data_IF_555402373855
#
_entry.id   IF_555402373855
#
_cell.length_a   1.000
_cell.length_b   1.000
_cell.length_c   1.000
_cell.angle_alpha   90.00
_cell.angle_beta   90.00
_cell.angle_gamma   90.00
#
_symmetry.space_group_name_H-M   'P 1'
#
loop_
_entity.id
_entity.type
_entity.pdbx_description
1 polymer ?
#
# COMPACT_ATOMS: atom_id res chain seq x y z
N UNK A 1 -2.87 1.57 -7.61
CA UNK A 1 -3.85 0.78 -7.20
C UNK A 1 -5.34 1.58 -7.22
N UNK A 2 -6.37 0.79 -6.58
CA UNK A 2 -7.82 1.78 -6.31
C UNK A 2 -7.99 1.56 -5.05
N UNK A 3 -8.81 2.76 -4.45
CA UNK A 3 -9.54 2.85 -3.38
C UNK A 3 -11.42 1.91 -3.93
N UNK A 4 -11.49 0.80 -3.22
CA UNK A 4 -13.13 0.39 -3.76
C UNK A 4 -13.69 0.87 -2.64
N UNK A 5 -14.65 1.49 -2.29
CA UNK A 5 -16.27 1.08 -1.36
C UNK A 5 -16.79 0.10 -1.65
N UNK A 6 -16.85 -0.48 -0.25
CA UNK A 6 -17.33 -1.48 -0.06
C UNK A 6 -18.81 -0.96 0.57
N UNK A 7 -19.81 -1.14 -0.04
CA UNK A 7 -21.03 -0.49 0.37
C UNK A 7 -22.14 -1.65 0.34
N UNK A 8 -22.40 -2.08 1.92
CA UNK A 8 -23.22 -3.16 2.01
C UNK A 8 -24.79 -2.09 1.58
N UNK A 9 -25.46 -2.81 0.69
CA UNK A 9 -26.78 -1.71 0.41
C UNK A 9 -27.63 -2.16 1.66
N UNK A 10 -27.46 -1.61 2.69
CA UNK A 10 -28.76 -2.05 3.82
C UNK A 10 -29.92 -1.67 2.64
N UNK A 11 -30.68 -2.48 2.58
CA UNK A 11 -32.14 -1.96 2.60
C UNK A 11 -32.50 -1.63 3.08
N UNK A 12 -32.99 -0.59 3.01
CA UNK A 12 -33.89 0.65 3.79
C UNK A 12 -35.34 0.47 3.43
N UNK A 13 -36.05 -0.79 4.08
CA UNK A 13 -37.32 -0.74 3.74
C UNK A 13 -38.18 0.34 4.89
N UNK A 14 -38.66 1.16 4.34
CA UNK A 14 -39.39 2.30 5.08
C UNK A 14 -40.44 1.88 5.39
N UNK A 15 -40.43 2.07 7.19
CA UNK A 15 -42.09 2.15 7.44
C UNK A 15 -42.14 3.33 8.74
N UNK A 16 -42.85 4.09 7.97
CA UNK A 16 -43.07 5.38 8.75
C UNK A 16 -44.25 4.65 10.02
N UNK A 17 -44.58 5.28 11.15
CA UNK A 17 -45.69 5.71 11.73
C UNK A 17 -45.06 6.04 13.14
N UNK A 18 -45.59 7.76 13.31
CA UNK A 18 -45.34 8.28 14.64
C UNK A 18 -46.80 8.03 14.90
N UNK A 19 -47.05 8.85 16.03
CA UNK A 19 -46.90 8.87 17.50
C UNK A 19 -48.13 9.00 19.03
N UNK A 20 -47.35 8.74 20.26
CA UNK A 20 -48.67 8.43 20.92
C UNK A 20 -48.18 8.99 22.79
N UNK A 21 -48.41 9.82 22.44
CA UNK A 21 -48.37 11.07 23.51
C UNK A 21 -48.73 10.38 24.94
N UNK A 22 -48.52 10.82 26.00
CA UNK A 22 -48.94 10.52 27.72
C UNK A 22 -47.86 10.18 28.25
N UNK A 23 -47.46 11.08 29.57
CA UNK A 23 -47.97 12.32 29.92
C UNK A 23 -47.49 12.09 31.62
N UNK A 24 -47.76 13.13 32.11
CA UNK A 24 -47.47 13.67 33.72
C UNK A 24 -45.87 13.74 34.15
N UNK A 25 -45.22 15.00 34.50
CA UNK A 25 -46.21 15.94 35.79
C UNK A 25 -44.80 16.20 37.22
N UNK A 26 -44.36 17.11 37.59
CA UNK A 26 -44.99 18.58 37.89
C UNK A 26 -44.53 18.87 38.76
N UNK A 27 -44.40 20.18 38.85
CA UNK A 27 -44.11 21.46 39.89
C UNK A 27 -42.36 22.17 39.95
N UNK A 28 -42.67 23.23 40.15
CA UNK A 28 -41.84 24.23 40.24
C UNK A 28 -41.63 25.56 39.89
N UNK A 29 -42.73 26.35 40.44
CA UNK A 29 -43.12 27.80 40.88
C UNK A 29 -41.86 28.77 41.18
N UNK A 30 -41.29 29.68 39.82
CA UNK A 30 -40.92 31.10 40.48
C UNK A 30 -41.60 32.19 39.33
N UNK A 31 -42.16 32.85 40.07
CA UNK A 31 -42.85 34.38 39.37
C UNK A 31 -41.24 35.25 38.98
N UNK A 32 -41.66 35.32 37.58
CA UNK A 32 -40.71 36.90 37.26
C UNK A 32 -41.35 37.79 36.17
N UNK A 33 -42.19 39.49 36.34
CA UNK A 33 -43.23 39.47 35.31
C UNK A 33 -41.95 40.55 34.82
N UNK A 34 -42.16 41.21 33.42
CA UNK A 34 -41.54 41.43 32.60
C UNK A 34 -41.71 41.79 31.24
N UNK A 35 -42.46 42.64 30.79
CA UNK A 35 -43.24 42.86 29.72
C UNK A 35 -42.31 43.83 28.97
N UNK A 36 -42.17 43.42 27.49
CA UNK A 36 -41.71 44.36 26.73
C UNK A 36 -41.75 43.82 25.27
N UNK A 37 -42.60 44.35 24.27
CA UNK A 37 -43.25 43.88 22.96
C UNK A 37 -42.04 43.86 21.93
N UNK A 38 -42.66 43.15 20.97
CA UNK A 38 -42.63 42.99 19.16
C UNK A 38 -40.96 42.88 18.43
N UNK A 39 -41.00 42.19 18.10
CA UNK A 39 -40.43 41.79 16.31
C UNK A 39 -40.85 40.59 16.29
N UNK A 40 -41.45 40.07 15.24
CA UNK A 40 -41.92 40.27 13.78
C UNK A 40 -40.99 38.98 12.84
N UNK A 41 -41.54 38.55 12.08
CA UNK A 41 -41.71 37.24 11.50
C UNK A 41 -40.43 37.36 10.41
N UNK A 42 -39.65 36.35 11.01
CA UNK A 42 -37.95 35.97 9.78
C UNK A 42 -37.53 34.38 10.17
N UNK A 43 -38.53 33.25 9.99
CA UNK A 43 -37.75 32.05 10.56
C UNK A 43 -37.74 31.30 9.17
N UNK A 44 -36.49 31.79 8.48
CA UNK A 44 -36.24 30.63 7.22
C UNK A 44 -35.38 29.23 8.02
N UNK A 45 -36.44 28.24 8.11
CA UNK A 45 -36.02 27.16 7.83
C UNK A 45 -35.59 26.66 6.77
N UNK A 46 -34.36 27.23 6.76
CA UNK A 46 -33.77 26.40 5.32
C UNK A 46 -32.59 25.34 5.53
N UNK A 47 -32.80 24.03 5.63
CA UNK A 47 -32.37 23.02 5.52
C UNK A 47 -30.70 22.55 5.41
N UNK A 48 -30.71 22.57 7.22
CA UNK A 48 -29.23 21.58 6.93
C UNK A 48 -29.14 20.36 6.41
N UNK A 49 -28.60 20.94 4.84
CA UNK A 49 -27.98 19.59 4.42
C UNK A 49 -27.13 18.97 5.43
N UNK A 50 -27.42 18.14 6.44
CA UNK A 50 -27.49 16.79 6.63
C UNK A 50 -26.58 15.96 5.31
N UNK A 51 -25.27 16.83 5.36
CA UNK A 51 -24.09 16.26 4.45
C UNK A 51 -23.82 14.44 5.27
N UNK A 52 -24.66 14.03 4.75
CA UNK A 52 -24.47 12.28 5.57
C UNK A 52 -23.08 11.93 5.18
N UNK A 53 -22.06 11.93 6.15
CA UNK A 53 -21.07 11.69 6.00
C UNK A 53 -20.88 10.11 5.86
N UNK A 54 -20.59 9.65 4.76
CA UNK A 54 -20.48 8.56 4.31
C UNK A 54 -19.76 8.01 4.76
N UNK A 55 -20.39 7.05 5.68
CA UNK A 55 -19.81 5.99 6.20
C UNK A 55 -19.43 4.65 5.94
N UNK A 56 -18.91 4.86 4.37
CA UNK A 56 -18.42 4.00 3.06
C UNK A 56 -17.24 3.53 4.29
N UNK A 57 -17.19 2.17 4.51
CA UNK A 57 -15.76 1.51 4.51
C UNK A 57 -14.93 1.38 3.30
N UNK A 58 -13.95 1.93 3.17
CA UNK A 58 -13.12 2.50 2.08
C UNK A 58 -11.77 0.62 1.81
N UNK A 59 -11.58 -0.16 1.02
CA UNK A 59 -10.95 -1.04 1.23
C UNK A 59 -9.26 -0.95 0.00
N UNK A 60 -8.68 -1.03 0.45
CA UNK A 60 -7.27 -0.50 -0.73
C UNK A 60 -7.01 -2.10 -1.46
N UNK A 61 -7.69 -2.28 -2.73
CA UNK A 61 -7.44 -3.58 -3.47
C UNK A 61 -6.52 -2.95 -4.38
N UNK A 62 -5.17 -3.70 -4.38
CA UNK A 62 -4.19 -4.36 -5.47
C UNK A 62 -4.68 -5.13 -6.87
N UNK A 63 -4.28 -4.10 -8.26
CA UNK A 63 -4.38 -4.50 -9.39
C UNK A 63 -4.04 -5.47 -9.78
N UNK A 64 -4.83 -6.91 -10.72
CA UNK A 64 -3.82 -7.49 -11.51
C UNK A 64 -2.90 -7.18 -12.17
N UNK A 65 -2.90 -6.08 -12.57
CA UNK A 65 -2.24 -5.45 -13.15
C UNK A 65 -1.40 -3.70 -13.13
N UNK A 66 -0.03 -3.85 -13.62
CA UNK A 66 -0.13 -1.97 -13.28
C UNK A 66 1.49 -2.00 -14.36
N UNK A 67 1.07 -1.63 -15.47
CA UNK A 67 2.02 -1.10 -16.32
C UNK A 67 2.44 -2.43 -17.09
N UNK A 68 3.87 -2.65 -17.10
CA UNK A 68 4.38 -3.90 -16.91
C UNK A 68 4.56 -5.01 -15.95
N UNK A 69 3.93 -4.62 -14.89
CA UNK A 69 3.60 -5.72 -13.56
C UNK A 69 2.43 -6.05 -13.75
N UNK A 70 2.77 -7.35 -13.22
CA UNK A 70 1.59 -8.47 -12.93
C UNK A 70 1.72 -8.77 -11.56
N UNK A 71 0.24 -8.81 -10.49
CA UNK A 71 0.70 -9.11 -9.40
C UNK A 71 0.49 -10.71 -8.84
N UNK A 72 1.83 -11.03 -8.72
CA UNK A 72 1.98 -12.70 -8.36
C UNK A 72 1.69 -13.13 -6.84
N UNK A 73 1.58 -12.59 -6.17
CA UNK A 73 1.48 -12.53 -4.89
C UNK A 73 0.43 -11.31 -3.91
N UNK A 74 -0.66 -11.74 -3.97
CA UNK A 74 -2.08 -10.34 -3.96
C UNK A 74 -1.85 -10.85 -1.89
N UNK A 75 -1.43 -11.58 -1.34
CA UNK A 75 -1.57 -11.94 0.36
C UNK A 75 -0.13 -11.84 0.69
N UNK A 76 0.94 -11.51 0.27
CA UNK A 76 2.08 -11.27 1.12
C UNK A 76 1.98 -10.12 2.40
N UNK A 77 2.09 -10.93 3.43
CA UNK A 77 1.85 -10.82 4.82
C UNK A 77 2.91 -8.80 4.88
N UNK A 78 1.76 -7.51 4.74
CA UNK A 78 1.79 -7.16 5.06
C UNK A 78 3.17 -6.85 6.34
N UNK A 79 3.84 -5.92 6.30
CA UNK A 79 4.85 -5.64 7.96
C UNK A 79 3.86 -5.93 8.87
N UNK A 80 3.65 -5.90 9.94
CA UNK A 80 2.78 -5.93 10.66
C UNK A 80 3.62 -4.73 11.38
N UNK A 81 3.06 -3.61 11.34
CA UNK A 81 2.80 -2.55 11.94
C UNK A 81 2.06 -2.50 13.08
N UNK A 82 2.87 -2.24 14.28
CA UNK A 82 2.24 -2.40 15.55
C UNK A 82 0.75 -0.36 15.68
N UNK A 83 -0.28 -0.84 16.23
CA UNK A 83 -0.66 0.40 16.02
C UNK A 83 -0.37 1.55 16.71
N UNK A 84 0.23 1.56 17.77
CA UNK A 84 1.20 2.67 18.21
C UNK A 84 2.36 3.55 17.52
N UNK A 85 1.94 2.29 16.56
CA UNK A 85 3.60 2.75 15.56
C UNK A 85 3.09 3.56 14.43
N UNK A 86 1.55 3.35 13.98
CA UNK A 86 0.57 3.83 13.01
C UNK A 86 0.33 4.58 13.57
N UNK A 87 0.01 4.92 14.93
CA UNK A 87 -0.58 5.69 15.43
C UNK A 87 -0.05 6.98 15.69
N UNK A 88 1.66 7.35 15.57
CA UNK A 88 2.54 8.03 15.78
C UNK A 88 2.69 8.71 14.38
N UNK A 89 2.27 7.85 13.25
CA UNK A 89 1.94 8.26 12.14
C UNK A 89 0.76 9.62 11.48
N UNK A 90 0.34 9.43 12.70
CA UNK A 90 -1.00 10.07 12.49
C UNK A 90 -2.09 9.07 11.83
N UNK A 91 -2.11 8.12 11.53
CA UNK A 91 -2.50 7.33 10.76
C UNK A 91 -3.67 6.26 11.78
N UNK A 92 -4.89 6.72 11.34
CA UNK A 92 -5.94 5.94 12.10
C UNK A 92 -6.13 4.76 11.16
N UNK A 93 -5.67 3.32 11.64
CA UNK A 93 -5.72 2.10 10.56
C UNK A 93 -7.18 1.41 10.41
N UNK A 94 -7.86 1.30 9.62
CA UNK A 94 -8.82 0.73 8.71
C UNK A 94 -8.63 -0.53 8.13
N UNK A 95 -7.49 -0.87 7.62
CA UNK A 95 -6.75 -2.08 7.10
C UNK A 95 -5.65 -1.77 6.36
N UNK A 96 -4.97 -2.92 5.46
CA UNK A 96 -3.94 -3.14 5.14
C UNK A 96 -3.75 -3.60 4.08
N UNK A 97 -3.23 -3.74 2.84
CA UNK A 97 -3.13 -4.72 1.70
C UNK A 97 -1.37 -4.88 1.01
N UNK A 98 -1.15 -5.84 1.45
CA UNK A 98 0.01 -6.00 0.52
C UNK A 98 0.46 -7.42 -0.70
N UNK A 99 1.30 -7.09 -1.55
CA UNK A 99 1.43 -8.15 -2.56
C UNK A 99 3.09 -7.81 -3.57
N UNK A 100 3.51 -8.81 -4.35
CA UNK A 100 4.65 -8.99 -4.72
C UNK A 100 3.92 -8.51 -6.48
N UNK A 101 4.84 -7.66 -7.04
CA UNK A 101 4.03 -7.89 -8.91
C UNK A 101 5.62 -8.23 -9.76
N UNK A 102 5.93 -8.68 -10.74
CA UNK A 102 6.98 -9.00 -11.63
C UNK A 102 6.56 -8.54 -12.60
N UNK A 103 7.83 -7.65 -13.53
CA UNK A 103 7.46 -7.96 -15.01
C UNK A 103 7.99 -9.28 -16.13
N UNK A 104 8.58 -9.86 -14.85
CA UNK A 104 8.97 -11.36 -16.08
C UNK A 104 8.26 -12.68 -14.69
N UNK A 105 7.96 -13.78 -14.92
CA UNK A 105 7.19 -14.51 -14.35
C UNK A 105 8.24 -15.21 -13.71
N UNK A 106 8.38 -15.33 -12.21
CA UNK A 106 9.28 -15.89 -11.44
C UNK A 106 9.80 -16.90 -11.30
N UNK A 107 9.73 -17.76 -12.68
CA UNK A 107 9.77 -19.37 -12.59
C UNK A 107 10.55 -19.40 -14.19
N UNK A 108 10.79 -18.19 -14.80
CA UNK A 108 11.07 -17.82 -16.40
C UNK A 108 12.70 -17.82 -16.47
N UNK A 109 13.32 -18.03 -16.11
CA UNK A 109 14.68 -18.29 -15.65
C UNK A 109 15.50 -16.72 -16.21
N UNK A 110 14.28 -15.54 -16.57
CA UNK A 110 14.46 -14.37 -17.54
C UNK A 110 14.74 -13.24 -16.55
N UNK A 111 15.77 -12.12 -17.09
CA UNK A 111 15.78 -11.11 -16.10
C UNK A 111 14.26 -9.97 -15.92
N UNK A 112 14.04 -9.52 -14.95
CA UNK A 112 12.63 -8.64 -14.42
C UNK A 112 13.10 -7.96 -13.57
N UNK A 113 12.19 -7.52 -13.00
CA UNK A 113 11.99 -6.40 -12.12
C UNK A 113 10.75 -7.20 -10.77
N UNK A 114 10.57 -6.97 -9.95
CA UNK A 114 9.89 -7.13 -8.85
C UNK A 114 10.01 -5.72 -8.23
N UNK A 115 8.30 -5.63 -8.13
CA UNK A 115 7.65 -5.15 -6.83
C UNK A 115 7.11 -5.05 -6.02
N UNK A 116 7.38 -4.36 -4.44
CA UNK A 116 7.29 -4.97 -3.27
C UNK A 116 6.02 -3.65 -2.89
N UNK A 117 5.03 -4.21 -2.61
CA UNK A 117 4.00 -2.79 -2.74
C UNK A 117 3.14 -3.28 -1.52
N UNK A 118 2.79 -2.66 -0.79
CA UNK A 118 2.41 -2.27 0.92
C UNK A 118 1.05 -1.28 0.94
N UNK A 119 0.34 -1.01 1.29
CA UNK A 119 -0.62 -0.05 1.37
C UNK A 119 -1.05 0.06 2.61
N UNK A 120 -1.57 0.92 3.50
CA UNK A 120 -2.56 1.20 4.31
C UNK A 120 -3.84 2.22 4.34
N UNK A 121 -4.50 1.44 4.55
CA UNK A 121 -6.06 2.85 4.44
C UNK A 121 -6.66 3.49 5.94
N UNK A 122 -6.90 4.22 5.86
CA UNK A 122 -7.99 5.01 7.06
C UNK A 122 -7.80 6.42 6.87
N UNK A 123 -7.68 7.36 8.33
CA UNK A 123 -7.97 8.63 8.04
C UNK A 123 -6.34 8.81 8.56
N UNK A 124 -5.68 10.16 7.93
CA UNK A 124 -4.97 10.35 7.80
C UNK A 124 -4.44 11.86 8.28
N UNK A 125 -4.19 12.15 8.97
CA UNK A 125 -4.39 13.51 9.52
C UNK A 125 -3.20 14.38 9.26
N UNK A 126 -1.88 14.20 9.16
CA UNK A 126 -1.07 14.92 8.41
C UNK A 126 -0.32 14.07 7.18
N UNK A 127 -0.80 14.19 6.15
CA UNK A 127 -0.26 13.55 4.90
C UNK A 127 1.16 13.60 5.06
N UNK A 128 2.18 14.85 4.78
CA UNK A 128 3.12 14.68 5.14
C UNK A 128 4.37 14.15 5.96
N UNK A 129 3.70 14.32 7.27
CA UNK A 129 4.03 13.81 8.40
C UNK A 129 4.19 12.22 8.10
N UNK A 130 3.03 11.62 7.67
CA UNK A 130 3.13 9.67 7.63
C UNK A 130 4.01 9.76 6.72
N UNK A 131 4.20 10.48 5.43
CA UNK A 131 5.29 9.73 3.97
C UNK A 131 7.06 9.62 5.03
N UNK A 132 6.76 11.20 5.25
CA UNK A 132 8.18 11.05 5.96
C UNK A 132 8.50 10.21 7.58
N UNK A 133 7.62 9.47 8.24
CA UNK A 133 7.40 8.54 9.26
C UNK A 133 7.35 7.62 8.92
N UNK A 134 7.11 7.51 7.51
CA UNK A 134 7.03 5.63 6.81
C UNK A 134 8.68 5.71 6.20
N UNK A 135 9.44 6.84 5.50
CA UNK A 135 11.31 6.49 5.41
C UNK A 135 11.27 6.93 6.78
N UNK A 136 11.27 7.52 7.65
CA UNK A 136 12.36 7.09 8.97
C UNK A 136 12.32 5.70 9.91
N UNK A 137 10.96 4.84 9.57
CA UNK A 137 10.43 3.80 10.05
C UNK A 137 11.31 2.80 9.14
N UNK A 138 11.61 2.62 7.87
CA UNK A 138 12.43 2.06 6.93
C UNK A 138 13.96 1.88 7.45
N UNK A 139 14.06 3.45 7.20
CA UNK A 139 15.87 3.89 7.88
C UNK A 139 15.88 2.73 9.46
N UNK A 140 15.11 3.17 10.02
CA UNK A 140 15.57 2.22 11.63
C UNK A 140 15.17 0.77 11.25
N UNK A 141 14.05 -0.25 10.60
CA UNK A 141 14.49 -1.18 10.25
C UNK A 141 15.61 -2.00 9.65
N UNK A 142 16.34 -0.81 8.23
CA UNK A 142 17.04 -1.16 8.10
C UNK A 142 18.65 -1.25 8.82
N UNK A 143 18.77 0.17 9.45
CA UNK A 143 19.76 0.13 10.22
C UNK A 143 19.81 -0.79 11.59
N UNK A 144 18.78 -1.25 12.03
CA UNK A 144 18.60 -2.77 12.49
C UNK A 144 18.90 -3.91 12.73
N UNK A 145 19.06 -4.09 11.23
CA UNK A 145 19.49 -5.47 10.25
C UNK A 145 20.42 -5.19 10.05
N UNK A 146 21.48 -3.63 9.85
CA UNK A 146 22.66 -4.23 9.40
C UNK A 146 23.10 -4.12 7.53
N UNK A 147 22.02 -4.59 7.20
CA UNK A 147 22.20 -4.75 5.54
C UNK A 147 21.93 -3.74 4.46
N UNK A 148 21.64 -2.42 5.06
CA UNK A 148 21.11 -1.44 4.10
C UNK A 148 21.19 -0.40 4.52
N UNK A 149 21.70 1.03 3.85
CA UNK A 149 22.06 2.53 3.81
C UNK A 149 21.55 2.70 2.93
N UNK A 150 20.35 3.97 3.56
CA UNK A 150 19.82 5.52 2.44
C UNK A 150 20.83 5.92 1.96
N UNK A 151 20.92 6.10 0.46
CA UNK A 151 22.01 6.76 -0.27
C UNK A 151 21.16 7.79 -0.94
N UNK A 152 20.15 8.58 -0.61
CA UNK A 152 19.34 9.44 -1.32
C UNK A 152 18.66 10.05 -0.03
N UNK A 153 18.54 11.75 -0.22
CA UNK A 153 17.44 11.91 0.58
C UNK A 153 16.08 11.75 -0.08
N UNK A 154 14.92 12.15 0.81
CA UNK A 154 13.56 11.68 -0.30
C UNK A 154 13.33 13.06 -1.33
N UNK A 155 12.77 12.66 -2.31
CA UNK A 155 13.12 13.51 -3.41
C UNK A 155 11.20 13.34 -3.60
N UNK A 156 10.51 14.51 -3.68
CA UNK A 156 9.33 14.43 -4.33
C UNK A 156 9.30 14.83 -5.91
N UNK A 157 8.55 13.44 -6.00
CA UNK A 157 8.10 13.57 -7.56
C UNK A 157 5.98 13.13 -7.95
N UNK A 158 5.98 13.57 -8.77
CA UNK A 158 4.65 13.79 -9.39
C UNK A 158 4.57 12.92 -10.53
N UNK A 159 4.45 11.75 -10.11
CA UNK A 159 3.79 10.67 -11.55
C UNK A 159 2.30 11.16 -11.98
N UNK A 160 2.34 10.78 -13.47
CA UNK A 160 1.22 10.89 -13.98
C UNK A 160 0.38 9.87 -13.31
N UNK A 161 -0.78 10.58 -13.45
CA UNK A 161 -1.98 9.48 -12.84
C UNK A 161 -2.72 9.48 -11.23
N UNK A 162 -1.82 10.21 -10.49
CA UNK A 162 -1.74 10.35 -9.46
C UNK A 162 -2.78 11.33 -8.83
N UNK A 163 -3.29 12.15 -9.32
CA UNK A 163 -3.89 13.20 -8.90
C UNK A 163 -3.18 13.94 -7.82
N UNK A 164 -3.91 14.41 -6.71
CA UNK A 164 -3.35 15.35 -5.84
C UNK A 164 -2.64 14.57 -4.41
N UNK A 165 -2.07 13.33 -5.11
CA UNK A 165 -1.14 12.36 -3.99
C UNK A 165 0.06 12.94 -3.91
N UNK A 166 0.70 12.77 -3.10
CA UNK A 166 2.02 13.18 -2.77
C UNK A 166 2.92 12.10 -2.77
N UNK A 167 3.79 12.26 -3.73
CA UNK A 167 4.74 11.06 -3.63
C UNK A 167 5.91 11.24 -3.43
N UNK A 168 7.15 10.75 -3.00
CA UNK A 168 8.56 10.61 -2.39
C UNK A 168 9.28 9.52 -2.17
N UNK A 169 10.45 9.43 -3.17
CA UNK A 169 11.00 8.52 -3.46
C UNK A 169 12.74 9.03 -2.63
N UNK A 170 13.15 7.60 -2.39
CA UNK A 170 14.74 7.46 -2.17
C UNK A 170 14.87 6.59 -2.56
N UNK A 171 16.45 6.22 -2.89
CA UNK A 171 17.11 4.93 -3.15
C UNK A 171 17.86 4.93 -1.65
N UNK A 172 17.58 3.37 -1.42
CA UNK A 172 18.31 2.34 -0.79
C UNK A 172 19.52 1.19 -1.32
N UNK A 173 20.26 1.00 -0.19
CA UNK A 173 21.39 0.22 -0.58
C UNK A 173 20.56 -0.69 -0.21
N UNK A 174 20.49 -2.08 -0.90
CA UNK A 174 20.28 -3.46 -0.84
C UNK A 174 21.48 -4.42 -0.13
N UNK A 175 22.43 -3.87 -0.11
CA UNK A 175 23.69 -4.64 0.48
C UNK A 175 24.44 -5.31 -0.64
N UNK A 176 25.60 -6.16 -0.56
CA UNK A 176 26.24 -7.04 -1.30
C UNK A 176 25.64 -8.03 -1.36
N UNK A 177 24.54 -8.70 -1.83
CA UNK A 177 23.77 -9.89 -1.75
C UNK A 177 23.21 -10.00 -3.08
N UNK A 178 22.63 -8.77 -3.98
CA UNK A 178 21.59 -9.55 -5.47
C UNK A 178 23.27 -9.97 -6.06
N UNK A 179 23.01 -11.22 -6.50
CA UNK A 179 23.86 -11.70 -7.25
C UNK A 179 24.60 -10.97 -8.26
N UNK A 180 25.92 -11.58 -8.47
CA UNK A 180 26.85 -10.96 -9.08
C UNK A 180 26.53 -9.43 -10.36
N UNK A 181 27.00 -8.28 -9.62
CA UNK A 181 27.09 -7.59 -10.56
C UNK A 181 25.86 -6.09 -10.56
N UNK A 182 24.89 -6.50 -10.22
CA UNK A 182 23.66 -5.32 -10.44
C UNK A 182 24.03 -4.47 -8.47
N UNK A 183 24.55 -3.41 -8.74
CA UNK A 183 24.27 -2.21 -7.79
C UNK A 183 23.28 -2.88 -6.97
N UNK A 184 22.90 -2.65 -5.66
CA UNK A 184 22.28 -3.37 -4.64
C UNK A 184 20.63 -1.48 -4.33
N UNK A 185 20.53 -1.01 -5.27
CA UNK A 185 20.20 0.15 -5.07
C UNK A 185 18.72 -0.25 -5.09
N UNK A 186 18.24 0.33 -4.50
CA UNK A 186 16.44 -0.52 -4.81
C UNK A 186 15.60 0.91 -4.80
N UNK A 187 14.94 1.86 -5.56
CA UNK A 187 14.04 3.23 -5.27
C UNK A 187 12.53 2.43 -3.98
N UNK A 188 12.51 3.25 -3.18
CA UNK A 188 11.29 2.89 -2.40
C UNK A 188 10.96 4.29 -2.67
N UNK A 189 9.53 4.36 -3.06
CA UNK A 189 8.33 5.41 -3.23
C UNK A 189 7.48 5.50 -2.42
N UNK A 190 7.10 6.20 -1.83
CA UNK A 190 6.20 6.53 -0.54
C UNK A 190 4.80 7.19 -1.14
N UNK A 191 3.85 6.88 -0.92
CA UNK A 191 2.64 8.08 -1.92
C UNK A 191 1.45 7.70 -0.65
N UNK A 192 0.82 9.07 -0.71
CA UNK A 192 -0.14 9.40 0.25
C UNK A 192 -1.73 10.18 -0.50
N UNK A 193 -2.69 10.22 -0.48
CA UNK A 193 -3.70 10.61 -0.93
C UNK A 193 -4.93 11.13 0.58
N UNK A 194 -4.49 11.01 1.88
CA UNK A 194 -4.91 11.13 2.66
C UNK A 194 -6.09 10.43 3.49
N UNK A 195 -6.45 9.27 2.48
CA UNK A 195 -7.05 8.38 2.81
C UNK A 195 -5.85 7.24 2.95
N UNK A 196 -5.27 7.28 2.24
CA UNK A 196 -4.36 5.86 1.98
C UNK A 196 -2.97 6.22 1.91
N UNK A 197 -2.02 5.58 2.78
CA UNK A 197 -0.54 5.70 2.50
C UNK A 197 -0.10 4.44 2.13
N UNK A 198 0.78 4.58 0.56
CA UNK A 198 1.29 3.46 0.17
C UNK A 198 3.12 3.46 0.06
N UNK A 199 3.73 2.58 0.15
CA UNK A 199 5.13 1.94 -0.25
C UNK A 199 5.04 0.82 -1.15
N UNK A 200 5.97 1.31 -2.26
CA UNK A 200 7.10 0.25 -3.20
C UNK A 200 7.94 0.55 -3.12
N UNK A 201 8.13 -0.81 -3.28
CA UNK A 201 9.80 -0.77 -3.53
C UNK A 201 10.27 -1.44 -4.58
N UNK A 202 11.10 -1.24 -5.83
CA UNK A 202 11.54 -1.72 -6.74
C UNK A 202 13.00 -2.57 -6.49
N UNK A 203 12.94 -4.33 -6.88
CA UNK A 203 13.88 -4.71 -7.07
C UNK A 203 13.99 -5.70 -8.34
N UNK A 204 15.45 -5.36 -9.12
CA UNK A 204 16.07 -6.32 -10.16
C UNK A 204 16.45 -7.32 -10.12
N UNK A 205 15.87 -8.21 -10.34
CA UNK A 205 16.89 -9.74 -10.74
C UNK A 205 17.10 -10.07 -11.87
N UNK A 206 18.67 -11.03 -11.82
CA UNK A 206 19.03 -11.23 -13.16
C UNK A 206 17.92 -12.75 -13.50
N UNK A 207 18.71 -12.48 -15.04
CA UNK A 207 18.26 -14.14 -15.36
C UNK A 207 18.69 -15.05 -14.37
N UNK A 208 17.96 -15.72 -14.00
CA UNK A 208 18.27 -16.74 -13.14
C UNK A 208 19.02 -18.10 -14.64
N UNK A 209 20.48 -18.37 -13.64
CA UNK A 209 21.25 -19.20 -14.97
C UNK A 209 20.16 -20.68 -14.70
N UNK A 210 19.98 -20.91 -15.19
CA UNK A 210 18.77 -22.46 -15.64
C UNK A 210 19.42 -23.40 -15.76
N UNK A 211 20.39 -23.64 -14.36
CA UNK A 211 21.67 -24.97 -14.03
C UNK A 211 20.78 -25.80 -13.97
N UNK A 212 19.83 -26.33 -14.41
CA UNK A 212 18.92 -27.20 -14.67
C UNK A 212 18.05 -27.88 -15.98
N UNK A 213 18.69 -26.91 -16.65
CA UNK A 213 18.11 -28.03 -18.47
C UNK A 213 19.21 -28.76 -18.36
N UNK A 214 19.37 -30.04 -18.36
CA UNK A 214 20.84 -30.82 -18.81
C UNK A 214 21.39 -30.43 -20.01
N UNK A 215 22.55 -29.68 -19.74
CA UNK A 215 23.34 -29.83 -20.40
C UNK A 215 23.19 -31.18 -21.69
N UNK A 216 22.38 -31.45 -22.94
CA UNK A 216 23.09 -32.46 -23.34
C UNK A 216 24.39 -32.04 -24.01
N UNK A 217 25.12 -32.80 -23.31
CA UNK A 217 26.61 -32.68 -23.78
C UNK A 217 26.65 -33.61 -25.38
N UNK A 218 26.92 -32.52 -26.01
CA UNK A 218 27.20 -33.31 -27.38
C UNK A 218 27.95 -34.86 -27.24
N UNK A 219 27.33 -35.97 -27.93
CA UNK A 219 27.68 -36.97 -27.71
C UNK A 219 28.97 -37.04 -27.81
N UNK A 220 30.23 -37.26 -26.72
CA UNK A 220 31.08 -37.32 -26.70
C UNK A 220 31.62 -38.35 -28.08
N UNK A 221 32.79 -38.15 -29.08
CA UNK A 221 33.08 -38.66 -30.62
C UNK A 221 33.65 -39.22 -29.35
N UNK A 222 33.40 -40.62 -30.21
CA UNK A 222 34.08 -41.92 -29.69
C UNK A 222 36.17 -41.48 -29.76
N UNK A 223 36.80 -41.82 -28.91
CA UNK A 223 38.14 -41.60 -28.52
C UNK A 223 38.56 -42.51 -29.70
N UNK A 224 39.28 -41.73 -30.37
CA UNK A 224 40.26 -42.69 -31.63
C UNK A 224 40.95 -43.60 -31.14
N UNK A 225 40.46 -45.11 -30.95
CA UNK A 225 41.52 -45.96 -30.11
C UNK A 225 43.23 -46.05 -30.76
N UNK A 226 43.78 -45.81 -30.50
CA UNK A 226 45.22 -45.76 -30.58
C UNK A 226 45.61 -47.18 -31.13
N UNK A 227 45.68 -47.87 -32.24
CA UNK A 227 46.03 -48.80 -32.53
C UNK A 227 47.32 -48.61 -32.28
N UNK A 228 48.09 -49.94 -31.50
CA UNK A 228 49.31 -50.21 -31.19
C UNK A 228 49.29 -51.36 -32.42
N UNK A 229 50.22 -50.87 -33.67
CA UNK A 229 50.85 -51.93 -34.26
C UNK A 229 51.70 -52.86 -34.08
N UNK A 230 51.50 -53.82 -33.64
CA UNK A 230 52.75 -54.50 -33.01
C UNK A 230 53.95 -54.91 -34.17
N UNK A 231 55.21 -54.83 -33.82
CA UNK A 231 56.42 -54.75 -35.21
C UNK A 231 56.72 -56.56 -34.30
N UNK A 232 56.68 -57.28 -35.46
CA UNK A 232 57.34 -58.71 -35.20
C UNK A 232 58.66 -58.81 -35.86
N UNK A 233 59.61 -59.47 -35.64
CA UNK A 233 60.60 -59.22 -36.20
C UNK A 233 61.14 -61.21 -36.25
#
# INVERSE_FOLDING_TARGET
MTTRRTGRRRRQTGQADGPDHRGGGNGGTAEQVGDTAGQDAGQETGQDAEEGAADGTYELVLPETSGDFSLTDAEAAPPELPEAQTAALGITLAGAAAGICTTAGPLGGEEGESMIVTGLWGEIADPEAAIAGIHAMHEQLHAASGTTSTVSEPERVTPDGLGDAITECQMFDLGEGSEEGQNGLAPMCVWTDGSSVGTTIFDRFPAADVAGAPRTSPPRRPRPTRRRSATTP
#
